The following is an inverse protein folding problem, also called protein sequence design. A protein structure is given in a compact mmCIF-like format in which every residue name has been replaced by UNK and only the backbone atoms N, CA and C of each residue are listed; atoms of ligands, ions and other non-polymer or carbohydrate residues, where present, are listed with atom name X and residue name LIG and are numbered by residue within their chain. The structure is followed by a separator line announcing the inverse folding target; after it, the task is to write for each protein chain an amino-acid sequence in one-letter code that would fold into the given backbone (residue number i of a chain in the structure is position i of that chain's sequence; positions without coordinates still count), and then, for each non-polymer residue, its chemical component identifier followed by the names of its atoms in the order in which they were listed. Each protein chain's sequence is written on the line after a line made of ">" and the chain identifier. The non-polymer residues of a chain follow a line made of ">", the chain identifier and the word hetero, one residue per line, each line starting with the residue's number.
data_IF_189300856767
#
_entry.id   IF_189300856767
#
_cell.length_a   1.000
_cell.length_b   1.000
_cell.length_c   1.000
_cell.angle_alpha   90.00
_cell.angle_beta   90.00
_cell.angle_gamma   90.00
#
_symmetry.space_group_name_H-M   'P 1'
#
loop_
_entity.id
_entity.type
_entity.pdbx_description
1 polymer ?
#
# COMPACT_ATOMS: atom_id res chain seq x y z
N UNK A 1 -0.56 13.94 -8.31
CA UNK A 1 0.34 13.19 -7.47
C UNK A 1 1.60 14.03 -7.23
N UNK A 2 1.46 15.07 -6.89
CA UNK A 2 2.39 16.46 -6.47
C UNK A 2 3.13 16.11 -5.65
N UNK A 3 2.94 15.46 -4.64
CA UNK A 3 3.26 15.33 -3.15
C UNK A 3 3.90 14.04 -2.82
N UNK A 4 4.09 12.81 -3.29
CA UNK A 4 5.00 11.70 -3.00
C UNK A 4 6.32 11.61 -4.26
N UNK A 5 7.41 11.77 -3.88
CA UNK A 5 8.67 11.84 -4.22
C UNK A 5 8.60 11.02 -5.49
N UNK A 6 8.40 9.90 -5.04
CA UNK A 6 8.64 8.40 -6.13
C UNK A 6 7.57 7.73 -5.05
N UNK A 7 7.05 6.66 -6.31
CA UNK A 7 5.83 5.87 -5.86
C UNK A 7 6.16 4.16 -6.36
N UNK A 8 6.23 2.98 -6.43
CA UNK A 8 5.90 1.97 -6.67
C UNK A 8 5.07 1.13 -6.22
N UNK A 9 4.09 0.57 -7.22
CA UNK A 9 3.26 -0.56 -7.07
C UNK A 9 2.49 -1.62 -8.33
N UNK A 10 2.27 -3.02 -7.76
CA UNK A 10 2.22 -3.76 -8.71
C UNK A 10 1.15 -2.93 -9.25
N UNK A 11 0.69 -3.55 -10.81
CA UNK A 11 -0.37 -3.44 -11.90
C UNK A 11 -0.83 -4.53 -11.85
N UNK A 12 -2.80 -3.91 -12.22
CA UNK A 12 -2.99 -5.67 -11.99
C UNK A 12 -2.85 -6.10 -13.54
N UNK A 13 -2.83 -7.32 -13.63
CA UNK A 13 -2.93 -8.56 -14.61
C UNK A 13 -3.43 -9.68 -14.16
N UNK A 14 -3.56 -10.11 -15.50
CA UNK A 14 -4.26 -11.18 -15.91
C UNK A 14 -3.30 -12.39 -16.16
N UNK A 15 -3.81 -13.48 -16.50
CA UNK A 15 -3.02 -15.05 -16.77
C UNK A 15 -1.80 -15.30 -15.94
N UNK A 16 -1.42 -14.85 -15.29
CA UNK A 16 -0.07 -15.05 -14.37
C UNK A 16 -0.16 -16.64 -13.72
N UNK A 17 0.67 -17.21 -13.92
CA UNK A 17 1.28 -18.76 -13.79
C UNK A 17 2.14 -18.43 -12.03
N UNK A 18 1.88 -19.17 -11.20
CA UNK A 18 2.26 -19.59 -10.01
C UNK A 18 3.94 -19.32 -10.18
N UNK A 19 4.22 -18.77 -9.18
CA UNK A 19 6.07 -17.94 -9.63
C UNK A 19 6.36 -16.76 -10.54
N UNK A 20 4.72 -16.64 -10.91
CA UNK A 20 5.70 -15.00 -11.99
C UNK A 20 5.22 -14.16 -10.89
N UNK A 21 5.85 -13.10 -11.13
CA UNK A 21 6.33 -12.02 -10.26
C UNK A 21 4.93 -10.74 -10.63
N UNK A 22 4.97 -9.82 -9.81
CA UNK A 22 3.79 -9.05 -9.80
C UNK A 22 4.84 -7.87 -10.95
N UNK A 23 3.87 -7.68 -11.94
CA UNK A 23 4.76 -6.04 -12.47
C UNK A 23 4.34 -5.17 -12.38
N UNK A 24 5.61 -4.33 -12.09
CA UNK A 24 5.56 -3.04 -11.13
C UNK A 24 5.88 -1.83 -11.83
N UNK A 25 4.43 -1.05 -11.61
CA UNK A 25 4.22 0.79 -12.04
C UNK A 25 5.53 1.74 -11.16
N UNK A 26 5.80 2.68 -12.05
CA UNK A 26 6.87 3.72 -11.43
C UNK A 26 6.17 4.53 -11.28
N UNK A 27 5.67 5.91 -10.61
CA UNK A 27 5.91 7.17 -10.47
C UNK A 27 6.55 7.43 -9.77
N UNK A 28 6.99 9.27 -10.59
CA UNK A 28 8.07 10.06 -10.03
C UNK A 28 8.79 11.10 -11.29
N UNK A 29 9.38 11.65 -11.11
CA UNK A 29 9.86 12.59 -11.52
C UNK A 29 10.48 12.52 -12.58
N UNK A 30 9.94 12.69 -14.11
CA UNK A 30 10.95 11.85 -14.96
C UNK A 30 10.57 10.97 -15.37
N UNK A 31 9.47 10.08 -14.68
CA UNK A 31 9.58 8.62 -14.32
C UNK A 31 10.81 7.42 -14.34
N UNK A 32 11.57 8.47 -13.44
CA UNK A 32 12.35 7.82 -13.02
C UNK A 32 12.38 6.58 -12.15
N UNK A 33 12.64 5.15 -12.36
CA UNK A 33 12.68 4.04 -11.55
C UNK A 33 13.60 4.45 -10.59
N UNK A 34 14.26 5.88 -10.03
CA UNK A 34 15.16 5.81 -9.25
C UNK A 34 14.41 6.94 -7.96
N UNK A 35 14.43 6.83 -6.90
CA UNK A 35 14.31 6.95 -5.80
C UNK A 35 15.77 7.86 -5.53
N UNK A 36 15.39 9.24 -4.80
CA UNK A 36 17.07 9.79 -4.74
C UNK A 36 17.51 8.81 -3.08
N UNK A 37 18.89 9.39 -3.44
CA UNK A 37 19.48 8.30 -2.47
C UNK A 37 19.19 7.34 -1.47
N UNK A 38 18.53 6.46 -1.97
CA UNK A 38 18.33 5.20 -1.17
C UNK A 38 18.18 4.09 -2.08
N UNK A 39 19.10 2.89 -1.60
CA UNK A 39 18.65 1.56 -2.23
C UNK A 39 17.71 1.20 -2.24
N UNK A 40 16.95 0.93 -3.53
CA UNK A 40 15.30 0.92 -3.22
C UNK A 40 15.53 -0.55 -2.71
N UNK A 41 13.95 -0.85 -2.02
CA UNK A 41 14.09 -2.18 -0.82
C UNK A 41 13.70 -3.29 -2.08
N UNK A 42 14.11 -4.02 -2.02
CA UNK A 42 13.73 -5.74 -2.20
C UNK A 42 12.13 -6.01 -2.64
N UNK A 43 11.59 -5.69 -3.19
CA UNK A 43 10.12 -6.33 -3.32
C UNK A 43 9.98 -7.71 -3.99
N UNK A 44 9.11 -8.60 -3.53
CA UNK A 44 8.84 -9.76 -3.71
C UNK A 44 7.29 -9.73 -4.03
N UNK A 45 6.69 -9.78 -4.86
CA UNK A 45 5.01 -10.04 -4.57
C UNK A 45 4.34 -11.03 -6.17
N UNK A 46 5.07 -12.57 -5.62
CA UNK A 46 4.64 -13.50 -6.55
C UNK A 46 3.53 -14.00 -6.56
N UNK A 47 2.79 -14.60 -7.42
CA UNK A 47 1.85 -15.65 -7.59
C UNK A 47 1.52 -16.82 -6.69
N UNK A 48 1.10 -16.83 -5.91
CA UNK A 48 1.03 -18.18 -5.20
C UNK A 48 -0.04 -19.68 -6.10
N UNK A 49 0.10 -20.65 -5.72
CA UNK A 49 -0.47 -21.91 -6.26
C UNK A 49 -1.76 -22.17 -5.87
N UNK A 50 -2.91 -21.17 -6.32
CA UNK A 50 -4.10 -21.15 -5.19
C UNK A 50 -5.56 -21.85 -6.60
N UNK A 51 -4.64 -21.90 -7.50
CA UNK A 51 -5.92 -21.93 -8.65
C UNK A 51 -6.84 -20.65 -9.24
N UNK A 52 -6.94 -20.11 -8.36
CA UNK A 52 -7.06 -18.69 -9.27
C UNK A 52 -6.64 -17.93 -9.98
N UNK A 53 -7.28 -17.06 -11.11
CA UNK A 53 -6.70 -17.07 -12.54
C UNK A 53 -5.62 -15.51 -12.17
N UNK A 54 -6.43 -14.89 -11.36
CA UNK A 54 -4.90 -13.66 -11.50
C UNK A 54 -4.10 -13.63 -9.97
N UNK A 55 -2.95 -12.97 -10.05
CA UNK A 55 -2.40 -12.45 -8.03
C UNK A 55 -3.21 -11.95 -7.38
N UNK A 56 -3.81 -11.72 -6.29
CA UNK A 56 -4.73 -10.76 -5.69
C UNK A 56 -4.08 -10.40 -4.40
N UNK A 57 -2.70 -10.40 -4.32
CA UNK A 57 -1.70 -9.82 -3.65
C UNK A 57 -1.35 -8.44 -4.24
N UNK A 58 -1.32 -7.52 -3.86
CA UNK A 58 -0.45 -6.17 -4.02
C UNK A 58 0.43 -5.36 -3.21
N UNK A 59 0.97 -4.50 -3.63
CA UNK A 59 2.30 -3.81 -2.67
C UNK A 59 2.16 -2.15 -2.99
N UNK A 60 2.44 -1.48 -2.36
CA UNK A 60 3.24 -0.67 -2.64
C UNK A 60 4.53 0.22 -1.62
N UNK A 61 5.27 1.21 -2.51
CA UNK A 61 6.24 1.91 -1.78
C UNK A 61 6.19 2.73 -2.17
N UNK A 62 6.29 4.21 -1.21
CA UNK A 62 5.94 5.47 -1.41
C UNK A 62 6.82 6.18 -0.57
N UNK A 63 7.83 6.98 -1.17
CA UNK A 63 8.80 7.92 -0.38
C UNK A 63 7.80 9.18 -0.35
N UNK A 64 7.82 10.33 0.59
CA UNK A 64 7.28 11.32 1.05
C UNK A 64 8.20 12.57 1.44
N UNK A 65 7.97 13.47 1.43
CA UNK A 65 8.89 14.32 2.22
C UNK A 65 9.21 14.20 3.36
N UNK A 66 10.23 14.56 3.99
CA UNK A 66 11.15 14.75 4.98
C UNK A 66 12.09 13.38 5.20
N UNK A 67 11.98 12.49 4.07
CA UNK A 67 12.17 10.82 4.35
C UNK A 67 11.75 9.85 5.04
N UNK A 68 10.37 10.61 4.95
CA UNK A 68 9.70 9.10 5.03
C UNK A 68 9.22 8.36 4.04
N UNK A 69 9.30 6.73 4.40
CA UNK A 69 8.79 5.79 3.41
C UNK A 69 7.81 5.14 3.63
N UNK A 70 6.59 5.06 2.73
CA UNK A 70 5.35 4.17 3.23
C UNK A 70 5.18 2.74 2.66
N UNK A 71 5.09 1.63 3.34
CA UNK A 71 5.24 0.61 2.60
C UNK A 71 4.03 0.21 2.98
N UNK A 72 3.14 -0.45 2.05
CA UNK A 72 2.08 -1.07 2.16
C UNK A 72 2.26 -2.43 1.53
N UNK A 73 1.57 -3.60 2.15
CA UNK A 73 1.15 -4.66 1.67
C UNK A 73 -0.50 -5.57 1.73
N UNK A 74 -0.57 -5.67 1.08
CA UNK A 74 -1.87 -5.97 0.63
C UNK A 74 -2.61 -7.62 0.17
N UNK A 75 -3.09 -8.70 1.13
CA UNK A 75 -4.19 -9.90 -0.18
C UNK A 75 -5.32 -10.15 -0.04
N UNK A 76 -5.54 -9.49 -1.45
CA UNK A 76 -7.13 -9.74 -1.96
C UNK A 76 -7.86 -10.92 -1.90
N UNK A 77 -8.89 -10.78 -1.59
CA UNK A 77 -10.02 -12.54 -1.56
C UNK A 77 -11.16 -12.09 -2.41
N UNK A 78 -11.90 -13.00 -2.73
CA UNK A 78 -13.46 -13.19 -2.98
C UNK A 78 -12.84 -12.85 -4.91
N UNK A 79 -14.32 -12.35 -5.60
CA UNK A 79 -14.48 -12.55 -6.79
C UNK A 79 -13.27 -11.30 -7.90
N UNK A 80 -13.00 -10.04 -6.57
CA UNK A 80 -12.46 -8.43 -7.09
C UNK A 80 -11.80 -8.61 -6.38
N UNK A 81 -10.85 -9.34 -5.84
CA UNK A 81 -10.32 -9.21 -4.37
C UNK A 81 -9.03 -8.84 -5.26
N UNK A 82 -8.27 -8.43 -6.25
CA UNK A 82 -7.34 -8.20 -6.67
C UNK A 82 -7.30 -6.61 -7.44
N UNK A 83 -8.75 -6.19 -7.53
CA UNK A 83 -9.15 -4.93 -7.77
C UNK A 83 -9.08 -4.29 -6.49
N UNK A 84 -9.72 -4.65 -5.37
CA UNK A 84 -9.47 -4.71 -4.02
C UNK A 84 -8.48 -3.79 -3.62
N UNK A 85 -7.54 -4.89 -3.32
CA UNK A 85 -5.80 -5.05 -3.07
C UNK A 85 -5.38 -3.95 -3.64
N UNK A 86 -5.37 -3.53 -5.13
CA UNK A 86 -4.79 -3.10 -5.94
C UNK A 86 -5.16 -1.34 -5.86
N UNK A 87 -6.69 -1.37 -5.55
CA UNK A 87 -6.89 0.03 -4.92
C UNK A 87 -6.64 0.90 -3.72
N UNK A 88 -6.61 -0.29 -2.82
CA UNK A 88 -6.28 0.34 -1.10
C UNK A 88 -4.45 0.38 -1.46
N UNK A 89 -3.94 -0.32 -2.05
CA UNK A 89 -2.27 0.17 -1.66
C UNK A 89 -1.86 1.31 -2.78
N UNK A 90 -2.65 1.58 -3.71
CA UNK A 90 -2.26 3.31 -4.09
C UNK A 90 -3.03 4.43 -3.58
N UNK A 91 -4.57 3.87 -2.78
CA UNK A 91 -5.37 5.35 -2.35
C UNK A 91 -4.83 5.15 -0.68
N UNK A 92 -4.15 4.27 -0.23
CA UNK A 92 -3.74 4.91 1.23
C UNK A 92 -2.67 5.79 1.17
N UNK A 93 -1.67 5.32 0.05
CA UNK A 93 -0.27 6.40 -0.26
C UNK A 93 -0.87 7.50 -0.69
N UNK A 94 -1.74 7.69 -1.47
CA UNK A 94 -2.61 8.97 -1.56
C UNK A 94 -2.71 9.85 -0.87
N UNK A 95 -3.62 9.79 0.29
CA UNK A 95 -4.22 10.30 1.45
C UNK A 95 -2.88 10.68 2.21
N UNK A 96 -2.17 9.66 2.64
CA UNK A 96 -0.92 10.01 3.63
C UNK A 96 0.18 11.13 2.70
N UNK A 97 0.28 10.97 1.37
CA UNK A 97 1.30 11.95 0.84
C UNK A 97 0.55 13.52 1.21
N UNK A 98 -0.79 13.50 0.60
CA UNK A 98 -1.29 14.89 1.01
C UNK A 98 -0.85 15.27 2.26
N UNK A 99 -0.92 14.61 3.53
CA UNK A 99 -1.42 14.96 4.66
C UNK A 99 0.75 15.63 4.99
N UNK A 100 1.21 14.61 4.59
CA UNK A 100 2.55 15.25 4.24
C UNK A 100 2.90 16.41 3.62
N UNK A 101 2.28 16.15 2.35
CA UNK A 101 2.15 18.17 1.72
C UNK A 101 1.49 18.90 2.35
N UNK A 102 0.78 19.03 3.33
CA UNK A 102 0.22 19.83 4.25
C UNK A 102 0.71 19.99 5.72
N UNK A 103 2.39 19.37 5.71
CA UNK A 103 3.01 19.84 6.91
C UNK A 103 2.54 18.91 8.13
N UNK A 104 2.08 17.59 8.03
CA UNK A 104 2.31 16.72 8.91
C UNK A 104 3.19 16.73 9.93
N UNK A 105 3.31 16.54 10.69
CA UNK A 105 4.18 16.18 12.04
C UNK A 105 3.99 14.83 12.49
N UNK A 106 5.35 14.23 12.86
CA UNK A 106 5.03 13.19 13.34
C UNK A 106 4.02 12.53 14.52
N UNK A 107 3.96 13.67 15.73
CA UNK A 107 2.72 13.53 16.42
C UNK A 107 1.62 13.28 16.03
N UNK A 108 1.18 13.57 15.10
CA UNK A 108 0.13 13.09 13.75
C UNK A 108 -0.44 11.95 13.40
N UNK A 109 0.96 11.40 13.05
CA UNK A 109 1.00 9.80 12.09
C UNK A 109 -0.05 9.13 12.45
N UNK A 110 -0.22 8.46 14.01
CA UNK A 110 -1.08 7.79 14.26
C UNK A 110 -2.58 8.07 13.70
N UNK A 111 -3.07 9.43 13.69
CA UNK A 111 -4.30 10.12 13.22
C UNK A 111 -4.66 9.79 11.54
N UNK A 112 -3.62 10.51 10.78
CA UNK A 112 -3.19 10.41 10.12
C UNK A 112 -3.25 9.12 9.31
N UNK A 113 -3.07 8.19 9.43
CA UNK A 113 -2.61 6.31 8.99
C UNK A 113 -4.17 6.04 9.23
N UNK A 114 -4.95 6.33 10.37
CA UNK A 114 -6.59 5.87 10.66
C UNK A 114 -7.14 6.83 9.47
N UNK A 115 -7.39 8.14 9.33
CA UNK A 115 -7.86 8.45 8.47
C UNK A 115 -7.70 8.07 7.26
N UNK A 116 -6.58 7.82 6.85
CA UNK A 116 -6.15 7.59 5.43
C UNK A 116 -6.56 5.46 4.74
N UNK A 117 -6.90 5.07 6.18
CA UNK A 117 -7.68 4.24 5.90
C UNK A 117 -8.86 4.24 5.57
N UNK A 118 -9.90 5.26 6.50
CA UNK A 118 -11.13 5.32 6.23
C UNK A 118 -11.33 5.61 4.91
N UNK A 119 -10.40 6.90 4.33
CA UNK A 119 -10.70 7.24 3.08
C UNK A 119 -10.72 6.67 2.14
N UNK A 120 -9.64 5.74 2.33
CA UNK A 120 -9.33 4.47 1.10
C UNK A 120 -10.94 3.53 0.78
N UNK A 121 -11.88 3.49 2.17
CA UNK A 121 -12.48 2.94 2.51
C UNK A 121 -13.49 3.35 1.46
N UNK A 122 -13.66 4.84 1.66
CA UNK A 122 -14.87 5.24 0.97
C UNK A 122 -14.27 5.70 -0.47
N UNK A 123 -13.29 5.54 -0.70
CA UNK A 123 -12.59 5.52 -2.32
C UNK A 123 -13.12 4.21 -3.09
N UNK A 124 -12.56 3.22 -1.89
CA UNK A 124 -12.50 1.90 -2.93
C UNK A 124 -14.34 1.67 -2.93
N UNK A 125 -15.33 2.03 -2.34
CA UNK A 125 -16.75 2.20 -2.36
C UNK A 125 -17.22 3.17 -3.97
N UNK A 126 -16.89 4.55 -3.45
CA UNK A 126 -17.32 5.28 -4.60
C UNK A 126 -16.57 4.90 -6.23
N UNK A 127 -15.14 4.23 -5.99
CA UNK A 127 -14.70 3.71 -7.33
C UNK A 127 -14.97 2.29 -8.31
N UNK A 128 -15.88 1.41 -7.16
CA UNK A 128 -16.42 0.37 -7.38
C UNK A 128 -17.65 0.71 -7.87
N UNK A 129 -18.63 1.62 -7.41
CA UNK A 129 -20.03 1.93 -7.67
C UNK A 129 -20.00 3.03 -9.26
N UNK A 130 -18.78 3.86 -9.44
CA UNK A 130 -18.39 4.20 -10.79
C UNK A 130 -18.06 3.72 -11.69
N UNK A 131 -17.39 2.44 -11.57
CA UNK A 131 -16.83 1.56 -12.65
C UNK A 131 -17.56 0.35 -12.68
N UNK A 132 -18.57 -0.02 -12.35
CA UNK A 132 -19.63 -1.23 -12.21
C UNK A 132 -19.41 -2.51 -11.39
N UNK A 133 -17.92 -2.85 -11.27
CA UNK A 133 -18.06 -4.05 -10.14
C UNK A 133 -18.17 -4.07 -9.02
N UNK A 134 -18.52 -5.17 -8.41
CA UNK A 134 -19.14 -5.08 -6.74
C UNK A 134 -18.11 -5.74 -5.94
N UNK A 135 -18.30 -4.75 -5.09
CA UNK A 135 -16.66 -4.95 -3.81
C UNK A 135 -17.56 -5.60 -2.39
N UNK A 136 -19.21 -5.82 -2.39
CA UNK A 136 -20.01 -6.26 -1.32
C UNK A 136 -19.29 -7.81 -0.58
N UNK A 137 -18.96 -8.46 -2.01
CA UNK A 137 -18.27 -9.50 -1.60
C UNK A 137 -16.75 -9.97 -1.82
N UNK A 138 -16.24 -9.07 -1.87
CA UNK A 138 -14.77 -9.11 -2.51
C UNK A 138 -13.76 -7.72 -1.24
N UNK A 139 -12.89 -8.28 -0.47
CA UNK A 139 -12.04 -7.76 0.21
C UNK A 139 -11.07 -7.71 0.34
N UNK A 140 -10.14 -7.17 1.32
CA UNK A 140 -8.51 -7.52 1.57
C UNK A 140 -8.13 -7.33 2.47
N UNK A 141 -7.22 -8.05 3.13
CA UNK A 141 -5.96 -7.29 4.14
C UNK A 141 -5.23 -6.62 3.70
N UNK A 142 -4.91 -5.63 5.15
CA UNK A 142 -3.73 -4.42 4.71
C UNK A 142 -2.88 -4.06 5.62
N UNK A 143 -2.03 -4.22 5.25
CA UNK A 143 -0.95 -3.69 6.36
C UNK A 143 -0.28 -2.58 5.69
N UNK A 144 0.25 -1.20 6.06
CA UNK A 144 0.91 0.25 6.26
C UNK A 144 1.57 0.11 7.26
N UNK A 145 3.01 0.61 6.79
CA UNK A 145 4.59 0.28 7.47
C UNK A 145 4.94 2.04 7.25
N UNK A 146 4.73 2.92 7.69
CA UNK A 146 5.33 4.24 7.71
C UNK A 146 6.72 4.40 8.36
N UNK A 147 7.90 4.60 7.95
CA UNK A 147 9.01 4.68 8.71
C UNK A 147 10.05 5.82 8.15
N UNK A 148 10.56 6.41 9.11
CA UNK A 148 12.36 6.99 8.92
C UNK A 148 13.21 6.87 10.10
N UNK A 149 13.95 6.77 9.79
CA UNK A 149 15.54 6.06 10.72
C UNK A 149 15.24 4.88 11.17
N UNK A 150 15.08 4.54 12.65
CA UNK A 150 14.55 3.63 13.28
C UNK A 150 13.11 3.85 13.86
N UNK A 151 12.09 4.46 13.47
CA UNK A 151 10.86 4.88 14.13
C UNK A 151 10.20 4.25 12.68
N UNK A 152 8.98 3.06 13.54
CA UNK A 152 7.84 2.61 12.69
C UNK A 152 6.83 3.03 12.97
N UNK A 153 6.05 3.02 12.61
CA UNK A 153 4.15 3.04 12.16
C UNK A 153 3.43 2.25 11.86
N UNK A 154 2.56 1.48 12.10
CA UNK A 154 1.92 0.83 11.60
C UNK A 154 0.49 0.78 11.58
N UNK A 155 -0.66 0.27 10.57
CA UNK A 155 -1.26 0.62 10.77
C UNK A 155 -2.11 -0.80 10.03
N UNK A 156 -3.17 -1.78 10.25
CA UNK A 156 -3.29 -3.03 9.67
C UNK A 156 -4.74 -3.01 9.81
N UNK A 157 -5.22 -3.80 9.09
CA UNK A 157 -6.78 -4.31 8.57
C UNK A 157 -6.76 -5.78 8.29
N UNK A 158 -7.43 -6.75 8.76
CA UNK A 158 -6.95 -8.44 8.65
C UNK A 158 -5.63 -8.85 9.30
N UNK A 159 -5.40 -9.56 8.50
CA UNK A 159 -4.23 -11.05 9.17
C UNK A 159 -2.70 -10.52 8.28
N UNK A 160 -2.54 -9.94 7.66
CA UNK A 160 -1.34 -9.47 6.81
C UNK A 160 0.04 -8.81 7.84
N UNK A 161 0.80 -8.74 8.00
CA UNK A 161 2.17 -8.49 9.23
C UNK A 161 3.00 -7.94 8.66
N UNK A 162 3.84 -6.93 9.84
CA UNK A 162 4.75 -6.60 9.80
C UNK A 162 5.99 -7.07 10.69
N UNK A 163 7.28 -7.51 10.29
CA UNK A 163 8.32 -7.67 11.79
C UNK A 163 9.36 -6.66 11.29
N UNK A 164 9.73 -6.20 12.08
CA UNK A 164 10.94 -4.98 12.72
C UNK A 164 12.11 -5.69 12.52
N UNK A 165 12.74 -5.33 11.66
CA UNK A 165 14.31 -6.11 12.31
C UNK A 165 14.57 -5.60 13.72
N UNK A 166 15.59 -6.31 14.03
CA UNK A 166 16.23 -6.29 15.90
C UNK A 166 16.79 -4.40 15.29
N UNK A 167 16.60 -3.77 16.78
CA UNK A 167 16.91 -2.35 17.07
C UNK A 167 16.41 -1.18 16.10
N UNK A 168 14.96 -1.56 15.48
CA UNK A 168 13.67 -0.71 15.18
C UNK A 168 12.86 -0.73 16.45
N UNK A 169 11.97 0.55 16.91
CA UNK A 169 11.29 0.93 17.81
C UNK A 169 9.74 0.77 17.19
N UNK A 170 8.96 0.13 17.20
CA UNK A 170 7.82 -0.45 16.79
C UNK A 170 6.62 0.24 17.58
N UNK A 171 6.17 1.05 16.70
CA UNK A 171 4.74 1.40 17.32
C UNK A 171 3.56 1.13 16.41
N UNK A 172 2.61 -0.36 16.76
CA UNK A 172 1.78 -1.14 16.45
C UNK A 172 0.09 -0.24 16.44
N UNK A 173 -0.49 0.57 15.94
CA UNK A 173 -1.66 1.50 16.02
C UNK A 173 -2.73 1.10 16.44
N UNK A 174 -3.07 0.13 15.06
CA UNK A 174 -4.44 0.39 14.91
C UNK A 174 -4.80 -1.23 14.60
N UNK A 175 -5.78 -1.76 15.28
CA UNK A 175 -6.24 -3.51 14.65
C UNK A 175 -7.52 -2.59 14.27
N UNK A 176 -8.30 -2.64 12.71
CA UNK A 176 -9.27 -2.04 12.29
C UNK A 176 -9.96 -3.73 12.16
N UNK A 177 -11.28 -3.79 13.46
CA UNK A 177 -11.83 -4.79 13.91
C UNK A 177 -13.22 -4.49 12.74
#
# INVERSE_FOLDING_TARGET
>A
MHHAICMVHGKPGDGQMAGDEREKAWHGPAGTRRCPGLTPPVILCAKGNTGVVQNQDNFSLCFLAGGWTLACCSDGHGFHGQLVATRVVTTVPHFIAHKFADGLEERGVPAALAAAFDSAQKDLEAHSARFGWDCQASGASLIAALYNGSKVYTAHCGDARCFPLPHVEMRQMLRAS
#
